data_IF_260247194834
#
_entry.id   IF_260247194834
#
_cell.length_a   1.000
_cell.length_b   1.000
_cell.length_c   1.000
_cell.angle_alpha   90.00
_cell.angle_beta   90.00
_cell.angle_gamma   90.00
#
_symmetry.space_group_name_H-M   'P 1'
#
loop_
_entity.id
_entity.type
_entity.pdbx_description
1 polymer ?
#
# COMPACT_ATOMS: atom_id res chain seq x y z
N UNK A 1 9.43 2.73 8.61
CA UNK A 1 9.29 2.41 7.31
C UNK A 1 10.59 2.84 6.32
N UNK A 2 11.43 3.23 6.96
CA UNK A 2 12.90 3.34 6.16
C UNK A 2 13.53 1.38 6.64
N UNK A 3 13.57 1.07 5.33
CA UNK A 3 14.19 -0.29 5.00
C UNK A 3 14.82 -0.24 4.21
N UNK A 4 16.25 -0.60 3.31
CA UNK A 4 16.79 -0.29 2.44
C UNK A 4 15.94 -0.67 1.10
N UNK A 5 15.84 -0.04 -0.02
CA UNK A 5 15.47 -1.20 -1.10
C UNK A 5 13.77 -1.13 -1.88
N UNK A 6 13.21 -0.36 -1.06
CA UNK A 6 11.78 -0.60 -1.10
C UNK A 6 11.56 0.57 -2.17
N UNK A 7 10.47 -0.14 -3.22
CA UNK A 7 9.99 0.90 -3.97
C UNK A 7 8.58 1.73 -3.40
N UNK A 8 7.98 2.58 -4.00
CA UNK A 8 7.18 3.80 -3.61
C UNK A 8 5.84 2.74 -2.94
N UNK A 9 5.28 1.80 -4.07
CA UNK A 9 4.42 1.38 -4.03
C UNK A 9 4.43 0.19 -2.96
N UNK A 10 5.45 -0.41 -2.39
CA UNK A 10 5.83 -1.52 -1.49
C UNK A 10 5.40 -0.64 -0.40
N UNK A 11 6.06 0.51 -0.18
CA UNK A 11 5.20 1.20 0.93
C UNK A 11 4.60 1.58 1.04
N UNK A 12 3.47 2.53 0.09
CA UNK A 12 2.35 2.16 0.09
C UNK A 12 1.48 1.28 0.38
N UNK A 13 1.69 -0.05 -0.08
CA UNK A 13 1.24 -1.26 0.18
C UNK A 13 1.03 -1.32 1.45
N UNK A 14 2.09 -1.38 2.80
CA UNK A 14 2.35 -1.71 4.16
C UNK A 14 1.02 -0.59 4.48
N UNK A 15 0.91 0.71 3.90
CA UNK A 15 0.42 1.63 5.03
C UNK A 15 -1.18 1.63 4.49
N UNK A 16 -1.69 0.84 3.48
CA UNK A 16 -2.95 0.39 3.08
C UNK A 16 -3.53 -0.52 3.46
N UNK A 17 -2.58 -1.78 4.19
CA UNK A 17 -2.78 -3.22 4.64
C UNK A 17 -3.04 -2.67 6.02
N UNK A 18 -2.16 -1.56 6.24
CA UNK A 18 -2.14 -1.27 7.74
C UNK A 18 -4.03 -0.65 8.24
N UNK A 19 -4.30 0.26 7.16
CA UNK A 19 -5.15 0.78 7.53
C UNK A 19 -6.51 -0.10 7.26
N UNK A 20 -6.60 -1.46 6.20
CA UNK A 20 -7.56 -1.97 6.61
C UNK A 20 -7.50 -3.09 7.69
N UNK A 21 -6.41 -3.48 8.40
CA UNK A 21 -6.44 -4.33 9.48
C UNK A 21 -6.84 -3.15 10.55
N UNK A 22 -6.23 -2.04 10.94
CA UNK A 22 -7.19 -1.01 11.79
C UNK A 22 -8.34 -0.79 11.50
N UNK A 23 -9.08 -1.17 10.74
CA UNK A 23 -10.93 -0.85 10.53
C UNK A 23 -10.91 -2.24 10.92
N UNK A 24 -10.40 -3.13 10.62
CA UNK A 24 -10.78 -4.33 11.56
C UNK A 24 -10.94 -4.02 12.60
N UNK A 25 -9.93 -4.06 13.20
CA UNK A 25 -9.44 -3.99 14.56
C UNK A 25 -10.97 -3.01 15.47
N UNK A 26 -11.28 -1.72 14.68
CA UNK A 26 -12.22 -1.20 15.48
C UNK A 26 -13.42 -1.63 15.25
N UNK A 27 -13.88 -2.21 13.93
CA UNK A 27 -15.38 -3.14 13.86
C UNK A 27 -15.27 -4.09 15.04
N UNK A 28 -14.16 -4.91 15.27
CA UNK A 28 -13.74 -5.84 16.22
C UNK A 28 -13.89 -5.38 17.74
N UNK A 29 -13.43 -4.38 18.09
CA UNK A 29 -13.84 -4.11 18.92
C UNK A 29 -15.49 -3.50 19.59
N UNK A 30 -15.81 -3.17 18.35
CA UNK A 30 -17.17 -2.40 18.44
C UNK A 30 -18.10 -3.52 18.20
N UNK A 31 -18.04 -4.78 17.83
CA UNK A 31 -18.81 -6.13 18.20
C UNK A 31 -18.63 -6.75 19.37
N UNK A 32 -17.41 -6.54 20.70
CA UNK A 32 -16.73 -6.92 21.41
C UNK A 32 -16.32 -8.09 20.93
N UNK A 33 -15.70 -8.60 20.13
CA UNK A 33 -14.87 -9.69 19.80
C UNK A 33 -13.90 -8.97 19.69
N UNK A 34 -12.74 -10.12 20.93
CA UNK A 34 -11.62 -9.92 20.86
C UNK A 34 -10.56 -10.86 20.45
N UNK A 35 -11.09 -11.72 19.38
CA UNK A 35 -10.59 -12.83 18.90
C UNK A 35 -9.09 -12.51 18.44
N UNK A 36 -8.15 -10.89 17.97
CA UNK A 36 -7.65 -10.48 17.79
C UNK A 36 -6.85 -9.90 18.78
N UNK A 37 -7.37 -9.97 19.93
CA UNK A 37 -6.71 -9.36 21.71
C UNK A 37 -6.90 -10.28 22.44
N UNK A 38 -6.34 -11.28 22.25
CA UNK A 38 -5.87 -12.46 23.05
C UNK A 38 -5.58 -11.89 24.62
N UNK A 39 -4.71 -10.92 24.82
CA UNK A 39 -4.33 -10.82 26.09
C UNK A 39 -5.65 -9.66 26.54
N UNK A 40 -6.47 -9.18 26.16
CA UNK A 40 -7.61 -8.26 26.48
C UNK A 40 -8.67 -9.43 26.65
N UNK A 41 -9.14 -10.74 25.86
CA UNK A 41 -9.81 -11.79 26.36
C UNK A 41 -9.42 -12.66 27.22
N UNK A 42 -8.20 -12.76 27.99
CA UNK A 42 -7.75 -13.78 28.73
C UNK A 42 -8.54 -12.84 29.99
N UNK A 43 -7.95 -11.38 30.01
CA UNK A 43 -8.04 -10.28 31.52
C UNK A 43 -10.21 -10.34 31.30
N UNK A 44 -11.11 -10.42 30.02
CA UNK A 44 -12.75 -10.39 30.48
C UNK A 44 -12.53 -12.03 31.53
N UNK A 45 -12.44 -12.63 31.27
CA UNK A 45 -12.40 -13.87 31.85
C UNK A 45 -11.68 -13.94 33.03
N UNK A 46 -10.97 -13.33 33.94
CA UNK A 46 -10.04 -13.02 35.07
C UNK A 46 -10.75 -12.30 35.50
N UNK A 47 -11.36 -10.87 35.25
CA UNK A 47 -11.63 -9.46 36.02
C UNK A 47 -12.83 -9.49 35.59
N UNK A 48 -14.04 -8.90 35.84
CA UNK A 48 -14.88 -8.34 35.75
C UNK A 48 -14.61 -6.67 35.25
N UNK A 49 -14.10 -6.63 33.86
CA UNK A 49 -13.23 -5.38 33.80
C UNK A 49 -14.62 -4.26 33.82
N UNK A 50 -15.16 -3.01 34.59
CA UNK A 50 -15.78 -2.35 34.75
C UNK A 50 -15.18 -0.97 34.42
N UNK A 51 -15.21 -0.89 33.15
CA UNK A 51 -15.38 0.52 33.21
C UNK A 51 -15.69 0.90 30.95
N UNK A 52 -16.62 1.13 30.34
CA UNK A 52 -17.23 0.91 29.31
C UNK A 52 -16.73 2.12 28.81
N UNK A 53 -16.48 3.08 29.46
CA UNK A 53 -15.59 4.42 29.33
C UNK A 53 -14.41 4.24 28.70
N UNK A 54 -13.50 3.66 29.43
CA UNK A 54 -12.12 3.03 28.79
C UNK A 54 -12.11 2.24 27.36
N UNK A 55 -13.34 1.48 27.14
CA UNK A 55 -13.34 0.83 25.87
C UNK A 55 -13.78 1.53 25.24
N UNK A 56 -14.43 2.72 25.21
CA UNK A 56 -15.08 3.95 24.52
C UNK A 56 -14.49 4.68 23.87
N UNK A 57 -13.33 4.97 24.69
CA UNK A 57 -12.42 6.38 24.52
C UNK A 57 -10.86 5.25 23.58
N UNK A 58 -11.04 4.11 23.76
CA UNK A 58 -10.00 3.37 22.93
C UNK A 58 -10.62 3.45 21.66
N UNK A 59 -11.99 3.20 21.57
CA UNK A 59 -12.44 2.74 19.94
C UNK A 59 -12.30 4.35 19.05
N UNK A 60 -12.39 5.33 20.20
CA UNK A 60 -12.90 6.46 19.52
C UNK A 60 -11.07 7.20 19.27
N UNK A 61 -10.26 7.07 20.37
CA UNK A 61 -8.72 7.34 19.50
C UNK A 61 -8.13 6.39 18.26
N UNK A 62 -9.05 5.33 17.86
CA UNK A 62 -8.54 4.24 17.19
C UNK A 62 -9.43 4.57 15.85
N UNK A 63 -10.33 5.41 16.21
CA UNK A 63 -10.87 5.96 14.42
C UNK A 63 -10.35 6.94 14.22
N UNK A 64 -9.87 8.22 15.05
CA UNK A 64 -9.01 9.47 15.13
C UNK A 64 -8.25 8.99 14.23
N UNK A 65 -7.37 7.93 14.49
CA UNK A 65 -5.87 7.53 14.01
C UNK A 65 -6.00 6.74 12.57
N UNK A 66 -7.10 6.38 12.28
CA UNK A 66 -7.55 5.89 11.07
C UNK A 66 -8.18 7.32 10.08
N UNK A 67 -8.52 8.37 10.72
CA UNK A 67 -8.99 8.99 10.30
C UNK A 67 -7.51 10.33 9.46
N UNK A 68 -6.99 10.11 10.30
CA UNK A 68 -5.25 10.63 10.43
C UNK A 68 -4.79 9.99 9.63
N UNK A 69 -4.54 8.95 8.88
CA UNK A 69 -3.85 7.74 8.65
C UNK A 69 -4.82 8.02 6.71
N UNK A 70 -6.00 8.16 6.61
CA UNK A 70 -6.75 8.22 5.64
C UNK A 70 -6.45 9.50 5.39
N UNK A 71 -6.32 10.51 6.08
CA UNK A 71 -6.24 11.85 4.89
C UNK A 71 -5.07 12.13 4.65
N UNK A 72 -3.83 11.64 5.65
CA UNK A 72 -2.44 11.76 5.31
C UNK A 72 -1.83 11.08 3.81
N UNK A 73 -2.55 10.40 3.50
CA UNK A 73 -2.14 9.52 2.39
C UNK A 73 -3.67 9.52 1.06
N UNK A 74 -4.14 10.20 0.96
CA UNK A 74 -5.11 10.71 0.28
C UNK A 74 -4.74 10.77 -1.68
N UNK A 75 -3.76 12.03 -1.37
CA UNK A 75 -2.99 12.06 -2.33
C UNK A 75 -2.45 10.44 -3.09
N UNK A 76 -2.03 10.59 -2.23
CA UNK A 76 -1.36 8.47 -2.70
C UNK A 76 -2.25 7.52 -3.00
N UNK A 77 -3.26 7.82 -2.48
CA UNK A 77 -4.37 6.75 -2.78
C UNK A 77 -4.94 7.23 -4.52
N UNK A 78 -4.93 8.43 -5.02
CA UNK A 78 -5.55 8.53 -6.28
C UNK A 78 -4.36 8.37 -7.17
N UNK A 79 -3.06 8.36 -7.01
CA UNK A 79 -1.88 7.92 -7.83
C UNK A 79 -1.42 6.55 -7.33
N UNK A 80 -1.92 5.61 -6.60
CA UNK A 80 -1.06 4.07 -6.09
C UNK A 80 -1.27 3.49 -7.72
N UNK A 81 -2.37 3.43 -8.52
CA UNK A 81 -2.14 2.66 -9.47
C UNK A 81 -1.15 3.05 -10.56
N UNK A 82 -0.37 4.17 -10.50
CA UNK A 82 0.47 4.43 -11.15
C UNK A 82 1.98 3.60 -11.19
N UNK A 83 1.78 3.51 -9.84
CA UNK A 83 3.10 2.62 -9.11
C UNK A 83 3.26 0.93 -9.71
N UNK A 84 2.38 0.41 -10.41
CA UNK A 84 2.88 -0.93 -11.20
C UNK A 84 3.93 -0.09 -12.22
N UNK A 85 3.74 1.11 -12.28
CA UNK A 85 5.07 1.37 -13.58
C UNK A 85 6.71 0.95 -13.09
N UNK A 86 6.85 1.29 -11.70
CA UNK A 86 7.80 1.23 -10.66
C UNK A 86 8.05 -0.40 -10.85
N UNK A 87 6.83 -1.11 -10.16
CA UNK A 87 6.55 -1.87 -9.07
C UNK A 87 7.02 -3.58 -10.50
N UNK A 88 6.70 -3.11 -11.68
CA UNK A 88 6.66 -4.02 -13.27
C UNK A 88 5.55 -3.27 -14.33
N UNK A 89 6.84 -2.56 -14.94
CA UNK A 89 6.41 -2.05 -16.27
C UNK A 89 5.88 -3.05 -17.23
N UNK A 90 6.00 -4.15 -16.81
CA UNK A 90 5.57 -5.30 -18.16
C UNK A 90 3.92 -5.71 -18.02
N UNK A 91 3.52 -5.92 -16.63
CA UNK A 91 1.79 -5.51 -16.26
C UNK A 91 1.53 -4.45 -16.48
N UNK A 92 1.75 -3.16 -16.93
CA UNK A 92 1.14 -1.72 -17.30
C UNK A 92 0.13 -2.11 -18.83
N UNK A 93 -1.15 -2.09 -17.80
CA UNK A 93 -2.58 -2.12 -19.45
C UNK A 93 -2.68 -0.87 -20.17
N UNK A 94 -2.91 -1.14 -21.10
CA UNK A 94 -3.80 0.06 -21.90
C UNK A 94 -5.05 1.42 -21.20
N UNK A 95 -5.57 0.59 -20.39
CA UNK A 95 -6.43 1.12 -19.14
C UNK A 95 -5.82 1.90 -18.07
N UNK A 96 -4.82 1.50 -17.94
CA UNK A 96 -3.29 2.48 -16.77
C UNK A 96 -2.58 3.61 -17.89
N UNK A 97 -3.04 3.86 -18.82
CA UNK A 97 -2.65 5.27 -19.42
C UNK A 97 -3.52 6.10 -19.22
N UNK A 98 -4.33 6.69 -19.04
CA UNK A 98 -5.23 7.44 -18.30
C UNK A 98 -4.73 7.77 -17.10
N UNK A 99 -4.31 7.10 -16.01
CA UNK A 99 -3.79 7.45 -15.25
C UNK A 99 -2.70 7.90 -15.01
N UNK A 100 -1.54 8.04 -15.86
CA UNK A 100 -0.26 8.26 -16.30
C UNK A 100 -0.73 9.73 -17.06
N UNK A 101 -1.70 9.91 -18.05
CA UNK A 101 -2.11 11.44 -18.40
C UNK A 101 -2.13 12.38 -17.64
N UNK A 102 -2.58 12.12 -16.20
CA UNK A 102 -2.88 13.18 -14.86
C UNK A 102 -1.61 13.57 -14.95
N UNK A 103 -0.20 12.94 -14.56
CA UNK A 103 1.05 13.61 -14.70
C UNK A 103 1.18 15.05 -15.56
N UNK A 104 0.65 14.86 -16.74
CA UNK A 104 0.93 15.80 -18.38
C UNK A 104 1.57 14.81 -19.74
N UNK A 105 1.34 13.88 -19.45
CA UNK A 105 1.70 12.87 -20.62
C UNK A 105 1.28 12.87 -21.42
N UNK A 106 1.73 12.71 -22.71
CA UNK A 106 0.71 12.40 -24.02
C UNK A 106 1.02 10.67 -24.21
N UNK A 107 -0.92 10.52 -24.44
CA UNK A 107 -1.44 9.36 -24.25
C UNK A 107 -0.80 8.36 -25.31
N UNK A 108 -0.78 9.01 -26.15
CA UNK A 108 0.23 8.15 -27.72
C UNK A 108 1.48 8.20 -27.55
N UNK A 109 2.23 9.04 -26.71
CA UNK A 109 3.91 9.16 -26.90
C UNK A 109 3.93 7.82 -25.85
N UNK A 110 3.13 7.53 -24.86
CA UNK A 110 3.54 7.10 -23.71
C UNK A 110 3.21 5.45 -23.90
N UNK A 111 1.97 5.40 -24.81
CA UNK A 111 1.34 3.64 -25.60
C UNK A 111 2.80 3.59 -26.15
N UNK A 112 3.06 4.52 -27.11
CA UNK A 112 4.47 3.80 -27.77
C UNK A 112 5.63 3.46 -27.25
N UNK A 113 5.90 4.15 -26.18
CA UNK A 113 6.86 3.75 -24.85
C UNK A 113 6.99 2.31 -24.47
N UNK A 114 5.90 2.31 -24.13
CA UNK A 114 5.21 1.33 -23.26
C UNK A 114 5.22 -0.10 -24.40
N UNK A 115 5.10 -0.13 -25.64
CA UNK A 115 4.37 -1.31 -26.65
C UNK A 115 6.47 -1.62 -26.70
N UNK A 116 7.18 -0.27 -26.70
CA UNK A 116 8.51 -0.61 -27.12
C UNK A 116 9.41 -1.52 -25.90
N UNK A 117 9.02 -0.62 -24.61
CA UNK A 117 9.31 -1.37 -23.38
C UNK A 117 9.33 -3.07 -23.51
N UNK A 118 7.90 -3.01 -23.89
CA UNK A 118 7.23 -4.66 -24.07
C UNK A 118 7.94 -6.18 -24.48
N UNK A 119 8.96 -4.96 -26.00
CA UNK A 119 9.45 -5.92 -27.10
C UNK A 119 10.48 -5.91 -26.33
N UNK A 120 11.00 -5.02 -25.93
CA UNK A 120 12.98 -5.14 -25.39
C UNK A 120 12.37 -6.53 -24.05
N UNK A 121 13.18 -7.83 -24.74
CA UNK A 121 13.36 -8.96 -23.93
C UNK A 121 14.55 -8.52 -23.25
N UNK A 122 15.79 -7.98 -23.69
CA UNK A 122 16.92 -7.87 -22.56
C UNK A 122 16.99 -7.10 -21.16
N UNK A 123 15.94 -6.15 -21.40
CA UNK A 123 15.68 -5.00 -20.34
C UNK A 123 14.34 -6.21 -19.35
N UNK A 124 13.33 -6.29 -20.03
CA UNK A 124 12.78 -7.74 -19.41
C UNK A 124 13.22 -8.72 -18.25
N UNK A 125 14.23 -9.61 -19.04
CA UNK A 125 15.56 -10.01 -18.09
C UNK A 125 16.15 -9.33 -16.93
N UNK A 126 16.55 -8.37 -17.36
CA UNK A 126 18.12 -7.34 -16.64
C UNK A 126 16.53 -7.26 -15.40
N UNK A 127 15.42 -6.42 -15.82
CA UNK A 127 14.20 -6.33 -14.50
C UNK A 127 13.97 -7.70 -13.07
N UNK A 128 13.89 -8.50 -14.09
CA UNK A 128 13.45 -9.77 -13.48
C UNK A 128 14.77 -10.29 -12.25
N UNK A 129 15.90 -10.01 -12.81
CA UNK A 129 17.41 -10.42 -12.11
C UNK A 129 16.81 -9.96 -10.73
N UNK A 130 16.64 -8.28 -11.18
CA UNK A 130 16.99 -7.37 -10.25
C UNK A 130 16.22 -7.07 -9.21
N UNK A 131 14.93 -7.59 -9.65
CA UNK A 131 13.74 -7.75 -9.03
C UNK A 131 13.91 -8.89 -7.72
N UNK A 132 14.41 -10.16 -8.37
CA UNK A 132 14.61 -11.15 -7.16
C UNK A 132 15.67 -10.46 -6.37
N UNK A 133 16.52 -9.92 -6.34
CA UNK A 133 17.42 -9.79 -5.50
C UNK A 133 16.67 -8.14 -4.78
N UNK A 134 15.74 -7.80 -4.63
CA UNK A 134 15.07 -6.63 -4.42
C UNK A 134 16.10 -5.08 -4.95
N UNK A 135 16.75 -5.28 -5.80
CA UNK A 135 17.56 -3.81 -5.87
C UNK A 135 16.85 -3.02 -7.76
N UNK A 136 15.24 -2.81 -7.44
CA UNK A 136 15.10 -2.16 -7.54
C UNK A 136 15.34 -0.72 -8.07
N UNK A 137 16.00 -0.29 -6.99
CA UNK A 137 16.85 1.21 -7.84
C UNK A 137 18.31 0.83 -8.37
N UNK A 138 18.89 -0.15 -8.59
CA UNK A 138 19.61 -0.43 -9.10
C UNK A 138 19.33 -0.85 -10.65
N UNK A 139 18.52 -1.39 -11.40
CA UNK A 139 17.49 -1.31 -12.32
C UNK A 139 17.22 -0.18 -12.80
N UNK A 140 16.50 0.96 -11.98
CA UNK A 140 15.83 1.94 -12.58
C UNK A 140 16.92 2.85 -12.77
N UNK A 141 18.91 3.03 -12.54
CA UNK A 141 19.83 3.80 -12.25
C UNK A 141 19.85 3.35 -13.89
N UNK A 142 20.17 2.09 -14.69
CA UNK A 142 20.56 1.65 -15.58
C UNK A 142 19.43 1.84 -17.07
N UNK A 143 18.72 2.29 -16.67
CA UNK A 143 17.23 2.95 -17.68
C UNK A 143 17.89 4.04 -18.36
N UNK A 144 18.06 4.33 -19.54
CA UNK A 144 18.54 5.24 -19.96
C UNK A 144 17.01 6.76 -19.95
#
# INVERSE_FOLDING_TARGET
MQGPNKIIGQITNKVFAFEDKLRLYINELEAEDFSNFPAVAALQSEVSIPDSTIHQDLISYLKEYLREIQNRFDDVREIKNCFILVENPWHVQNEDMKLFCQFGFSKTQLMNEIIELKHDTQLKASFIEHREKQEYNEFWKKCP
#
